data_IF_133248889231
#
_entry.id   IF_133248889231
#
_cell.length_a   1.000
_cell.length_b   1.000
_cell.length_c   1.000
_cell.angle_alpha   90.00
_cell.angle_beta   90.00
_cell.angle_gamma   90.00
#
_symmetry.space_group_name_H-M   'P 1'
#
loop_
_entity.id
_entity.type
_entity.pdbx_description
1 polymer ?
#
# COMPACT_ATOMS: atom_id res chain seq x y z
N UNK A 1 -17.47 -20.76 10.66
CA UNK A 1 -18.48 -20.12 9.57
C UNK A 1 -19.37 -19.36 10.31
N UNK A 2 -18.78 -18.12 9.93
CA UNK A 2 -19.59 -16.76 10.49
C UNK A 2 -20.89 -16.78 10.19
N UNK A 3 -22.20 -16.63 10.11
CA UNK A 3 -23.21 -16.16 9.30
C UNK A 3 -23.31 -14.77 9.51
N UNK A 4 -23.08 -14.45 7.59
CA UNK A 4 -23.17 -13.12 7.56
C UNK A 4 -24.62 -12.71 7.89
N UNK A 5 -25.33 -11.97 9.01
CA UNK A 5 -26.13 -11.62 9.32
C UNK A 5 -26.49 -10.42 7.84
N UNK A 6 -27.46 -10.82 7.05
CA UNK A 6 -27.69 -9.94 6.27
C UNK A 6 -28.90 -9.55 6.76
N UNK A 7 -28.72 -8.93 7.34
CA UNK A 7 -29.82 -7.99 7.74
C UNK A 7 -30.88 -6.96 6.69
N UNK A 8 -31.91 -6.77 7.07
CA UNK A 8 -32.96 -6.01 6.29
C UNK A 8 -32.34 -4.74 6.59
N UNK A 9 -30.94 -4.16 6.46
CA UNK A 9 -30.44 -2.47 6.51
C UNK A 9 -30.92 -1.71 5.28
N UNK A 10 -32.03 -1.25 5.26
CA UNK A 10 -32.37 -0.43 4.52
C UNK A 10 -31.09 0.71 3.91
N UNK A 11 -30.63 1.02 2.68
CA UNK A 11 -30.00 1.73 2.21
C UNK A 11 -30.01 3.16 2.89
N UNK A 12 -30.94 3.59 3.27
CA UNK A 12 -31.51 4.54 4.03
C UNK A 12 -30.59 4.67 5.55
N UNK A 13 -30.15 3.60 5.96
CA UNK A 13 -29.56 3.46 7.75
C UNK A 13 -28.01 3.60 7.47
N UNK A 14 -27.71 3.23 6.04
CA UNK A 14 -26.16 3.78 6.02
C UNK A 14 -25.71 5.05 6.17
N UNK A 15 -24.82 4.58 7.16
CA UNK A 15 -24.19 6.39 8.02
C UNK A 15 -23.57 7.06 6.63
N UNK A 16 -24.23 8.51 6.76
CA UNK A 16 -23.71 9.18 5.17
C UNK A 16 -21.92 9.31 5.85
N UNK A 17 -21.03 9.35 5.03
CA UNK A 17 -19.52 9.41 4.98
C UNK A 17 -19.30 10.95 5.74
N UNK A 18 -18.70 10.75 6.50
CA UNK A 18 -18.09 12.13 7.46
C UNK A 18 -17.17 13.39 6.45
N UNK A 19 -17.38 14.44 6.41
CA UNK A 19 -16.81 14.99 5.28
C UNK A 19 -15.68 14.81 5.45
N UNK A 20 -14.57 14.57 4.19
CA UNK A 20 -13.59 14.39 4.19
C UNK A 20 -13.03 15.86 4.08
N UNK A 21 -11.58 16.23 4.53
CA UNK A 21 -11.30 17.59 4.65
C UNK A 21 -10.75 17.69 3.30
N UNK A 22 -10.74 18.82 2.81
CA UNK A 22 -10.49 19.57 1.46
C UNK A 22 -8.95 19.44 1.22
N UNK A 23 -7.94 19.12 2.45
CA UNK A 23 -6.64 19.30 2.42
C UNK A 23 -6.02 18.21 3.30
N UNK A 24 -5.58 16.95 2.36
CA UNK A 24 -4.84 16.20 3.10
C UNK A 24 -3.58 16.45 3.90
N UNK A 25 -3.36 16.58 5.03
CA UNK A 25 -1.66 16.88 5.93
C UNK A 25 -0.63 15.87 4.88
N UNK A 26 0.84 16.34 4.72
CA UNK A 26 1.26 15.77 4.19
C UNK A 26 1.77 14.71 5.45
N UNK A 27 1.33 14.36 6.43
CA UNK A 27 1.58 13.82 7.92
C UNK A 27 0.87 12.22 7.42
N UNK A 28 -0.44 12.10 6.79
CA UNK A 28 -1.20 11.54 5.87
C UNK A 28 -0.63 10.21 4.61
N UNK A 29 0.05 11.21 4.03
CA UNK A 29 0.93 10.27 3.15
C UNK A 29 2.31 9.26 3.95
N UNK A 30 2.85 9.90 4.83
CA UNK A 30 3.85 9.73 5.39
C UNK A 30 3.34 8.66 6.41
N UNK A 31 1.98 8.08 6.83
CA UNK A 31 1.53 6.96 7.17
C UNK A 31 1.17 5.63 6.17
N UNK A 32 1.24 5.96 4.85
CA UNK A 32 1.04 5.21 3.69
C UNK A 32 2.32 3.77 3.56
N UNK A 33 1.91 2.38 4.16
CA UNK A 33 2.86 1.60 4.13
C UNK A 33 3.74 1.10 2.27
N UNK A 34 3.25 1.44 1.17
CA UNK A 34 3.67 1.91 0.22
C UNK A 34 5.44 2.73 0.36
N UNK A 35 4.99 4.12 0.89
CA UNK A 35 5.79 5.12 0.92
C UNK A 35 6.91 4.69 2.28
N UNK A 36 6.33 3.79 3.05
CA UNK A 36 7.54 3.61 3.97
C UNK A 36 8.56 2.17 3.66
N UNK A 37 7.99 1.36 2.61
CA UNK A 37 8.70 0.28 2.57
C UNK A 37 9.72 0.85 1.24
N UNK A 38 9.34 2.28 0.77
CA UNK A 38 9.59 2.62 -0.74
C UNK A 38 11.30 3.30 0.13
N UNK A 39 11.03 4.05 1.63
CA UNK A 39 11.93 4.77 2.25
C UNK A 39 12.84 3.51 2.57
N UNK A 40 12.43 2.55 3.29
CA UNK A 40 12.98 1.65 4.27
C UNK A 40 13.86 1.11 2.98
N UNK A 41 13.80 1.07 1.49
CA UNK A 41 14.65 0.06 0.02
C UNK A 41 15.38 1.04 0.18
N UNK A 42 15.28 2.77 0.11
CA UNK A 42 16.43 3.41 0.15
C UNK A 42 17.25 3.11 0.67
N UNK A 43 17.11 3.68 2.58
CA UNK A 43 18.03 3.90 3.70
C UNK A 43 18.68 2.18 3.08
N UNK A 44 18.14 0.91 2.85
CA UNK A 44 18.84 -0.28 2.40
C UNK A 44 20.22 -0.06 1.60
N UNK A 45 19.58 0.31 0.77
CA UNK A 45 20.23 0.28 -0.90
C UNK A 45 21.32 1.63 -0.06
N UNK A 46 21.57 2.62 0.06
CA UNK A 46 22.63 3.68 1.14
C UNK A 46 23.22 2.87 1.69
N UNK A 47 22.82 1.94 2.88
CA UNK A 47 23.75 1.26 3.67
C UNK A 47 24.42 0.37 2.76
N UNK A 48 24.00 -0.55 1.79
CA UNK A 48 25.01 -1.53 0.80
C UNK A 48 26.55 -0.07 0.01
N UNK A 49 25.90 0.97 0.09
CA UNK A 49 27.29 1.64 -0.30
C UNK A 49 28.46 1.44 0.90
N UNK A 50 28.31 1.35 2.20
CA UNK A 50 28.70 1.25 2.94
C UNK A 50 29.74 0.06 2.92
N UNK A 51 28.41 -0.97 3.12
CA UNK A 51 29.03 -2.49 2.74
C UNK A 51 30.29 -2.34 1.40
N UNK A 52 29.66 -2.10 0.50
CA UNK A 52 30.96 -1.97 -0.66
C UNK A 52 32.35 -1.37 -0.41
N UNK A 53 31.97 -0.03 0.39
CA UNK A 53 33.12 1.11 0.68
C UNK A 53 33.86 -0.61 1.89
N UNK A 54 33.20 -1.32 2.74
CA UNK A 54 34.13 -1.87 3.47
C UNK A 54 34.73 -2.94 2.92
N UNK A 55 34.48 -3.14 2.30
CA UNK A 55 34.64 -5.00 1.66
C UNK A 55 35.93 -4.58 0.45
N UNK A 56 36.49 -3.45 0.60
CA UNK A 56 38.11 -2.76 0.34
C UNK A 56 38.97 -2.57 1.02
N UNK A 57 38.48 -2.47 2.31
CA UNK A 57 39.44 -2.62 3.57
C UNK A 57 39.68 -4.37 3.96
N UNK A 58 41.11 -4.50 4.41
CA UNK A 58 41.08 -5.98 4.80
C UNK A 58 40.10 -6.34 6.46
N UNK A 59 39.62 -7.67 6.29
CA UNK A 59 38.94 -8.28 7.18
C UNK A 59 40.17 -8.88 8.36
N UNK A 60 39.03 -8.65 9.88
CA UNK A 60 40.44 -8.94 10.77
C UNK A 60 39.42 -10.53 11.16
N UNK A 61 39.69 -11.81 11.52
CA UNK A 61 38.74 -12.11 11.93
C UNK A 61 39.70 -12.90 13.14
N UNK A 62 39.02 -13.30 13.94
CA UNK A 62 39.75 -13.97 15.47
C UNK A 62 38.86 -15.21 15.63
N UNK A 63 39.44 -16.32 15.65
CA UNK A 63 39.43 -17.54 16.66
C UNK A 63 39.74 -17.44 17.60
N UNK A 64 39.05 -18.95 18.16
CA UNK A 64 39.58 -19.63 19.03
C UNK A 64 39.21 -21.10 19.27
N UNK A 65 39.23 -21.83 19.81
CA UNK A 65 39.10 -22.73 19.94
C UNK A 65 39.38 -24.03 21.36
N UNK A 66 38.16 -24.60 21.84
CA UNK A 66 38.91 -25.49 22.67
C UNK A 66 38.18 -27.02 22.97
N UNK A 67 38.67 -27.52 23.06
CA UNK A 67 38.19 -28.89 23.03
C UNK A 67 39.16 -29.95 23.41
N UNK A 68 38.96 -31.20 22.85
CA UNK A 68 39.63 -32.41 23.01
C UNK A 68 40.14 -32.78 21.90
N UNK A 69 41.23 -33.79 21.68
CA UNK A 69 42.17 -34.47 20.05
C UNK A 69 42.64 -35.88 21.18
N UNK A 70 42.27 -36.53 20.51
CA UNK A 70 42.72 -37.77 20.84
C UNK A 70 42.92 -39.08 19.83
N UNK A 71 43.84 -39.57 20.24
CA UNK A 71 43.97 -40.97 18.28
C UNK A 71 43.40 -42.25 19.27
N UNK A 72 42.41 -42.16 19.99
CA UNK A 72 41.75 -43.33 20.18
C UNK A 72 40.76 -42.69 21.37
N UNK A 73 39.35 -43.42 20.82
CA UNK A 73 38.24 -42.74 21.94
C UNK A 73 38.33 -43.34 23.62
N UNK A 74 39.21 -43.68 24.15
CA UNK A 74 39.49 -44.33 25.57
C UNK A 74 40.48 -43.30 26.11
N UNK A 75 40.74 -42.67 25.34
CA UNK A 75 41.73 -41.01 25.92
C UNK A 75 41.64 -39.83 25.57
N UNK A 76 40.22 -39.76 24.57
CA UNK A 76 39.40 -38.52 24.40
C UNK A 76 39.08 -37.81 26.02
N UNK A 77 38.87 -38.32 27.02
CA UNK A 77 38.47 -37.47 28.53
C UNK A 77 39.88 -37.51 29.22
N UNK A 78 40.98 -37.60 28.87
CA UNK A 78 42.17 -37.58 29.41
C UNK A 78 42.81 -36.04 29.76
N UNK A 79 43.35 -35.73 30.64
CA UNK A 79 43.96 -34.44 30.78
C UNK A 79 44.70 -34.19 29.46
N UNK A 80 45.79 -35.09 28.83
CA UNK A 80 46.42 -34.83 27.40
C UNK A 80 45.86 -35.04 26.66
N UNK A 81 44.69 -35.02 26.15
CA UNK A 81 43.73 -34.67 24.95
C UNK A 81 42.91 -33.52 24.42
N UNK A 82 42.79 -32.73 26.04
CA UNK A 82 42.73 -30.78 25.78
C UNK A 82 43.53 -30.23 24.94
N UNK A 83 43.08 -29.96 24.22
CA UNK A 83 43.61 -28.72 23.18
C UNK A 83 43.27 -27.35 23.19
N UNK A 84 43.32 -26.21 23.19
CA UNK A 84 42.92 -24.99 22.80
C UNK A 84 44.12 -24.43 21.81
N UNK A 85 43.34 -23.53 21.46
CA UNK A 85 44.10 -22.72 20.54
C UNK A 85 43.51 -21.07 20.34
N UNK A 86 44.36 -20.20 20.06
CA UNK A 86 43.81 -18.84 19.93
C UNK A 86 44.77 -18.18 18.43
N UNK A 87 43.51 -17.78 17.28
CA UNK A 87 44.04 -17.70 16.33
C UNK A 87 43.75 -16.02 15.70
N UNK A 88 44.57 -14.84 15.43
CA UNK A 88 44.12 -13.76 14.51
C UNK A 88 44.38 -14.03 13.56
N UNK A 89 43.38 -13.56 11.89
CA UNK A 89 43.84 -13.43 11.03
C UNK A 89 43.73 -12.03 10.59
N UNK A 90 44.27 -11.44 9.14
CA UNK A 90 44.13 -10.59 8.19
C UNK A 90 44.13 -10.83 6.94
N UNK A 91 42.82 -10.32 6.27
CA UNK A 91 42.62 -10.88 4.76
C UNK A 91 42.16 -9.42 4.36
N UNK A 92 42.47 -9.30 3.11
CA UNK A 92 41.76 -8.68 2.30
C UNK A 92 42.77 -8.08 0.55
N UNK A 93 41.87 -8.00 -0.24
CA UNK A 93 42.92 -7.40 -2.04
C UNK A 93 43.74 -6.61 -1.26
N UNK A 94 44.96 -6.73 -1.88
CA UNK A 94 46.27 -6.08 -2.00
C UNK A 94 46.05 -5.47 -3.27
N UNK A 95 45.47 -6.05 -4.35
CA UNK A 95 45.84 -5.56 -5.53
C UNK A 95 44.04 -6.48 -6.39
N UNK A 96 43.38 -5.80 -6.64
CA UNK A 96 42.00 -6.30 -7.76
C UNK A 96 41.50 -5.42 -9.27
N UNK A 97 42.21 -5.14 -9.65
CA UNK A 97 42.45 -4.43 -10.94
C UNK A 97 40.76 -3.74 -10.85
N UNK A 98 40.10 -3.34 -9.93
CA UNK A 98 39.21 -2.12 -10.22
C UNK A 98 38.06 -2.82 -9.68
N UNK A 99 38.09 -4.19 -9.33
CA UNK A 99 36.83 -4.76 -8.73
C UNK A 99 36.18 -4.19 -7.71
N UNK A 100 36.51 -3.87 -6.57
CA UNK A 100 36.23 -3.23 -5.28
C UNK A 100 35.20 -1.88 -5.28
N UNK A 101 36.30 -1.08 -6.62
CA UNK A 101 35.63 0.53 -7.05
C UNK A 101 34.56 -0.17 -7.97
N UNK A 102 34.30 -0.75 -8.90
CA UNK A 102 33.36 -0.72 -9.18
C UNK A 102 31.63 -1.67 -8.69
N UNK A 103 32.39 -2.37 -7.75
CA UNK A 103 31.27 -2.50 -6.89
C UNK A 103 30.84 -1.54 -5.91
N UNK A 104 31.53 -0.26 -5.51
CA UNK A 104 31.31 0.83 -5.01
C UNK A 104 30.43 1.81 -6.15
N UNK A 105 30.98 1.73 -7.53
CA UNK A 105 29.92 2.86 -8.06
C UNK A 105 28.53 1.34 -9.03
N UNK A 106 28.93 0.75 -8.60
CA UNK A 106 26.91 -0.68 -8.49
C UNK A 106 26.29 -0.36 -7.57
N UNK A 107 26.76 -0.11 -6.52
CA UNK A 107 26.52 0.10 -5.39
C UNK A 107 25.63 1.38 -5.27
N UNK A 108 26.27 3.00 -5.54
CA UNK A 108 25.99 3.70 -5.72
C UNK A 108 24.86 4.15 -6.77
N UNK A 109 24.69 3.06 -7.77
CA UNK A 109 23.67 3.05 -9.05
C UNK A 109 22.25 2.54 -8.57
N UNK A 110 22.81 1.25 -7.86
CA UNK A 110 21.68 0.83 -6.46
C UNK A 110 20.24 1.87 -5.82
N UNK A 111 21.12 2.43 -5.25
CA UNK A 111 20.98 3.89 -4.55
C UNK A 111 20.06 4.77 -5.15
N UNK A 112 20.67 5.05 -5.93
CA UNK A 112 19.95 6.14 -7.08
C UNK A 112 18.79 5.54 -7.68
N UNK A 113 19.10 4.63 -8.29
CA UNK A 113 17.65 3.53 -8.69
C UNK A 113 16.57 3.71 -7.29
N UNK A 114 16.85 3.67 -6.32
CA UNK A 114 16.56 3.11 -5.08
C UNK A 114 15.44 4.79 -4.87
N UNK A 115 16.15 5.82 -4.96
CA UNK A 115 15.64 7.02 -4.80
C UNK A 115 14.86 7.80 -5.90
N UNK A 116 14.79 7.01 -7.33
CA UNK A 116 14.06 7.26 -8.17
C UNK A 116 12.91 6.89 -8.07
N UNK A 117 12.38 5.46 -7.74
CA UNK A 117 11.91 4.55 -6.99
C UNK A 117 10.91 5.11 -5.81
N UNK A 118 11.36 5.47 -4.71
CA UNK A 118 10.59 6.29 -4.01
C UNK A 118 10.19 7.86 -4.36
N UNK A 119 10.63 8.24 -4.99
CA UNK A 119 9.69 9.85 -5.64
C UNK A 119 9.15 8.97 -6.23
N UNK A 120 8.90 8.03 -7.13
CA UNK A 120 8.14 7.66 -7.99
C UNK A 120 6.93 7.32 -6.78
N UNK A 121 6.97 6.27 -6.12
CA UNK A 121 5.93 6.02 -5.22
C UNK A 121 5.16 7.61 -4.33
N UNK A 122 5.84 8.25 -4.46
CA UNK A 122 5.52 9.35 -3.69
C UNK A 122 4.46 10.10 -5.09
N UNK A 123 4.76 9.96 -5.29
CA UNK A 123 4.13 11.16 -6.80
C UNK A 123 2.95 10.44 -7.06
N UNK A 124 2.80 9.18 -7.15
CA UNK A 124 1.73 7.78 -7.60
C UNK A 124 0.78 8.23 -6.44
N UNK A 125 1.03 8.27 -5.13
CA UNK A 125 0.72 7.88 -3.90
C UNK A 125 -0.11 9.99 -3.98
N UNK A 126 0.24 10.37 -4.21
CA UNK A 126 -0.28 12.02 -4.24
C UNK A 126 -1.53 12.17 -5.18
N UNK A 127 -0.49 11.36 -6.20
CA UNK A 127 -1.50 11.18 -7.91
C UNK A 127 -3.13 10.61 -7.30
N UNK A 128 -3.16 9.40 -6.50
CA UNK A 128 -4.22 8.61 -5.84
C UNK A 128 -5.05 9.55 -5.24
N UNK A 129 -4.34 10.11 -4.19
CA UNK A 129 -5.37 11.15 -3.21
C UNK A 129 -5.66 11.98 -4.09
N UNK A 130 -5.35 12.84 -4.99
CA UNK A 130 -6.01 13.57 -5.60
C UNK A 130 -7.50 13.09 -6.79
N UNK A 131 -6.92 12.10 -6.94
CA UNK A 131 -7.44 11.38 -8.05
C UNK A 131 -9.46 11.10 -7.10
N UNK A 132 -9.32 10.52 -5.67
CA UNK A 132 -9.93 9.86 -5.12
C UNK A 132 -10.87 11.39 -4.93
N UNK A 133 -10.00 12.44 -3.84
CA UNK A 133 -10.53 13.82 -3.79
C UNK A 133 -11.85 14.32 -5.45
N UNK A 134 -10.68 14.41 -6.22
CA UNK A 134 -12.04 14.44 -7.34
C UNK A 134 -13.24 13.44 -7.41
N UNK A 135 -13.11 12.31 -7.65
CA UNK A 135 -13.63 11.19 -7.33
C UNK A 135 -14.98 11.25 -6.17
N UNK A 136 -15.25 11.97 -5.22
CA UNK A 136 -15.96 11.88 -4.15
C UNK A 136 -16.31 13.41 -4.34
N UNK A 137 -15.94 14.51 -4.78
CA UNK A 137 -16.59 15.63 -5.61
C UNK A 137 -17.63 15.01 -6.58
N UNK A 138 -17.09 14.58 -7.46
CA UNK A 138 -17.96 14.23 -8.51
C UNK A 138 -19.40 13.16 -8.35
N UNK A 139 -18.70 12.80 -7.30
CA UNK A 139 -20.16 11.87 -6.01
C UNK A 139 -20.76 12.74 -5.95
N UNK A 140 -20.63 13.62 -4.99
CA UNK A 140 -21.72 14.33 -4.43
C UNK A 140 -22.05 15.24 -4.94
N UNK A 141 -21.53 15.41 -6.23
CA UNK A 141 -22.59 16.36 -7.30
C UNK A 141 -23.62 15.53 -8.04
N UNK A 142 -23.13 14.39 -8.32
CA UNK A 142 -24.20 13.64 -9.17
C UNK A 142 -25.15 13.20 -7.95
N UNK A 143 -24.98 13.00 -7.10
CA UNK A 143 -26.02 12.67 -5.76
C UNK A 143 -27.07 13.56 -5.66
N UNK A 144 -26.58 15.20 -5.55
CA UNK A 144 -27.17 16.25 -5.67
C UNK A 144 -27.91 16.11 -7.36
N UNK A 145 -27.39 16.07 -8.38
CA UNK A 145 -28.45 15.96 -9.59
C UNK A 145 -29.51 14.73 -9.20
N UNK A 146 -28.77 13.43 -9.13
CA UNK A 146 -30.26 12.51 -9.19
C UNK A 146 -31.36 12.89 -8.43
N UNK A 147 -31.48 13.70 -7.14
CA UNK A 147 -31.97 13.55 -5.87
C UNK A 147 -33.00 15.01 -6.84
N UNK A 148 -32.41 15.90 -7.80
CA UNK A 148 -33.06 16.95 -8.04
C UNK A 148 -33.65 15.99 -9.36
N UNK A 149 -33.46 15.58 -9.94
CA UNK A 149 -33.99 14.32 -11.04
C UNK A 149 -35.29 13.44 -10.28
N UNK A 150 -35.28 12.80 -9.31
CA UNK A 150 -36.41 12.16 -8.39
C UNK A 150 -37.00 13.21 -8.19
N UNK A 151 -36.90 14.24 -7.69
CA UNK A 151 -38.33 14.97 -7.32
C UNK A 151 -39.02 15.24 -9.03
N UNK A 152 -38.36 15.64 -9.40
CA UNK A 152 -39.15 16.65 -11.06
C UNK A 152 -40.08 15.14 -11.50
N UNK A 153 -39.08 13.80 -11.36
CA UNK A 153 -40.15 12.48 -11.86
C UNK A 153 -41.27 12.40 -10.79
N UNK A 154 -40.57 12.49 -9.60
CA UNK A 154 -42.00 12.12 -9.16
C UNK A 154 -43.21 13.05 -9.38
N UNK A 155 -42.82 14.63 -9.11
CA UNK A 155 -43.86 15.28 -9.61
C UNK A 155 -44.50 15.03 -11.06
N UNK A 156 -43.75 14.42 -11.57
CA UNK A 156 -44.50 14.13 -13.00
C UNK A 156 -45.25 13.43 -13.26
N UNK A 157 -44.97 11.74 -12.20
CA UNK A 157 -45.79 10.76 -11.69
C UNK A 157 -47.10 11.36 -11.05
N UNK A 158 -47.07 11.95 -9.73
CA UNK A 158 -48.30 12.46 -9.55
C UNK A 158 -49.51 13.47 -10.35
N UNK A 159 -48.83 14.15 -10.86
CA UNK A 159 -49.07 14.67 -12.59
C UNK A 159 -50.19 14.05 -13.09
N UNK A 160 -49.41 12.74 -13.80
CA UNK A 160 -50.09 11.87 -14.77
C UNK A 160 -51.27 10.80 -13.70
N UNK A 161 -51.04 10.79 -12.50
CA UNK A 161 -51.89 10.13 -11.64
C UNK A 161 -53.48 10.89 -11.83
N UNK A 162 -53.29 12.34 -11.33
CA UNK A 162 -54.21 13.58 -11.34
C UNK A 162 -54.96 13.55 -12.86
N UNK A 163 -53.94 13.65 -13.91
CA UNK A 163 -54.48 13.76 -15.15
C UNK A 163 -55.41 12.06 -15.63
N UNK A 164 -55.21 11.32 -15.56
CA UNK A 164 -55.62 10.01 -15.76
C UNK A 164 -56.79 9.80 -15.15
N UNK A 165 -56.61 9.97 -13.72
CA UNK A 165 -58.20 9.92 -12.65
C UNK A 165 -59.75 11.29 -13.71
N UNK A 166 -58.65 12.37 -14.17
CA UNK A 166 -59.62 13.11 -14.62
C UNK A 166 -59.86 12.65 -16.02
N UNK A 167 -59.64 11.57 -16.52
CA UNK A 167 -59.95 10.69 -17.94
C UNK A 167 -59.16 11.62 -19.05
N UNK A 168 -57.88 12.59 -18.62
CA UNK A 168 -56.75 13.42 -19.37
C UNK A 168 -55.93 12.41 -19.97
N UNK A 169 -55.06 11.36 -19.58
CA UNK A 169 -54.64 10.36 -19.98
C UNK A 169 -54.57 9.29 -19.63
N UNK A 170 -54.11 8.40 -20.97
CA UNK A 170 -54.16 7.06 -21.11
C UNK A 170 -53.25 6.44 -19.87
N UNK A 171 -54.06 5.49 -19.59
CA UNK A 171 -53.65 4.12 -18.33
C UNK A 171 -52.32 3.80 -18.60
N UNK A 172 -51.53 3.98 -19.86
CA UNK A 172 -49.73 3.61 -20.29
C UNK A 172 -49.08 5.14 -20.02
N UNK A 173 -49.69 5.63 -20.47
CA UNK A 173 -49.41 7.05 -19.47
C UNK A 173 -48.48 7.12 -18.38
N UNK A 174 -49.59 6.79 -17.22
CA UNK A 174 -49.71 6.38 -16.16
C UNK A 174 -48.45 5.63 -15.62
N UNK A 175 -48.64 4.30 -16.14
CA UNK A 175 -47.65 3.61 -16.16
C UNK A 175 -46.20 3.78 -16.49
N UNK A 176 -46.04 4.51 -17.00
CA UNK A 176 -44.79 4.55 -17.88
C UNK A 176 -44.37 6.00 -16.91
N UNK A 177 -45.21 6.90 -16.49
CA UNK A 177 -44.50 7.75 -15.23
C UNK A 177 -43.80 6.96 -13.72
N UNK A 178 -45.05 5.95 -13.31
CA UNK A 178 -44.25 5.10 -12.50
C UNK A 178 -43.26 4.50 -12.59
N UNK A 179 -43.01 3.73 -13.86
CA UNK A 179 -41.86 3.17 -14.26
C UNK A 179 -40.46 3.72 -14.30
N UNK A 180 -40.76 5.23 -14.63
CA UNK A 180 -39.47 5.96 -14.68
C UNK A 180 -39.55 6.84 -13.08
N UNK A 181 -40.52 6.77 -12.78
CA UNK A 181 -40.02 7.32 -10.81
C UNK A 181 -39.20 5.73 -10.24
N UNK A 182 -39.66 4.65 -10.79
CA UNK A 182 -38.64 3.10 -9.88
C UNK A 182 -37.50 3.23 -10.35
N UNK A 183 -37.23 3.82 -11.89
CA UNK A 183 -35.92 3.64 -12.50
C UNK A 183 -35.04 4.91 -11.80
N UNK A 184 -35.54 5.92 -11.64
CA UNK A 184 -35.11 7.14 -11.23
C UNK A 184 -34.67 6.78 -9.15
N UNK A 185 -35.56 6.13 -8.71
CA UNK A 185 -35.14 5.16 -7.61
C UNK A 185 -33.90 4.16 -7.22
N UNK A 186 -34.04 3.84 -8.08
CA UNK A 186 -33.05 2.89 -8.40
C UNK A 186 -31.33 3.52 -8.57
N UNK A 187 -31.66 4.49 -9.15
CA UNK A 187 -30.47 5.10 -9.56
C UNK A 187 -29.68 5.74 -8.50
N UNK A 188 -30.27 6.07 -7.20
CA UNK A 188 -30.16 6.69 -6.60
C UNK A 188 -29.95 5.93 -5.06
N UNK A 189 -30.17 4.55 -5.52
CA UNK A 189 -29.81 3.20 -4.31
C UNK A 189 -28.37 3.19 -5.19
#
# INVERSE_FOLDING_TARGET
LTTLDTGTSRLDDLAQPVGIPAVMPSAMLQRRPDIRSAEAALIAATAQIGVAEANRLPSLNLSSFLGTAAASTSDLFSDVARTWGVGASVMGPLFDFGRSQSGVESAEALAEQAEAQYRLTVLTAFNEVRDALYSYDFSERRLAAIDEQLEAVARTRELAVLMYDQGQVSQLERLDAERNLLSARLAQA
#
